data_IF_199069718749
#
_entry.id   IF_199069718749
#
_cell.length_a   1.000
_cell.length_b   1.000
_cell.length_c   1.000
_cell.angle_alpha   90.00
_cell.angle_beta   90.00
_cell.angle_gamma   90.00
#
_symmetry.space_group_name_H-M   'P 1'
#
loop_
_entity.id
_entity.type
_entity.pdbx_description
1 polymer ?
#
# COMPACT_ATOMS: atom_id res chain seq x y z
N UNK A 1 -1.33 -16.63 -0.17
CA UNK A 1 -2.61 -16.45 0.50
C UNK A 1 -3.40 -15.27 -0.51
N UNK A 2 -4.44 -15.17 -0.53
CA UNK A 2 -5.26 -14.29 -1.10
C UNK A 2 -6.49 -14.11 -1.23
N UNK A 3 -6.81 -12.74 -1.17
CA UNK A 3 -8.93 -12.44 -1.07
C UNK A 3 -9.20 -11.02 -1.66
N UNK A 4 -10.24 -11.68 -2.92
CA UNK A 4 -10.75 -10.55 -3.46
C UNK A 4 -11.63 -10.40 -2.59
N UNK A 5 -12.11 -8.85 -2.69
CA UNK A 5 -12.89 -8.03 -2.01
C UNK A 5 -13.56 -6.85 -3.12
N UNK A 6 -14.98 -6.84 -2.80
CA UNK A 6 -15.92 -5.43 -3.75
C UNK A 6 -15.46 -4.09 -2.67
N UNK A 7 -14.82 -3.43 -3.37
CA UNK A 7 -14.41 -1.69 -2.40
C UNK A 7 -15.92 -1.65 -2.77
N UNK A 8 -16.61 -0.54 -1.55
CA UNK A 8 -17.78 0.19 -1.60
C UNK A 8 -17.93 1.50 -3.09
N UNK A 9 -17.13 1.32 -3.77
CA UNK A 9 -17.44 2.05 -5.22
C UNK A 9 -17.73 1.23 -6.49
N UNK A 10 -17.56 0.04 -6.42
CA UNK A 10 -17.93 -1.48 -7.24
C UNK A 10 -16.82 -1.87 -7.84
N UNK A 11 -15.51 -1.71 -7.71
CA UNK A 11 -13.87 -1.40 -7.88
C UNK A 11 -13.87 -3.06 -7.25
N UNK A 12 -13.12 -4.14 -7.83
CA UNK A 12 -12.69 -5.32 -7.23
C UNK A 12 -11.39 -4.95 -6.85
N UNK A 13 -10.72 -5.40 -5.94
CA UNK A 13 -9.92 -5.27 -4.97
C UNK A 13 -9.51 -6.65 -4.03
N UNK A 14 -8.03 -6.85 -4.61
CA UNK A 14 -7.13 -7.77 -4.39
C UNK A 14 -6.47 -8.11 -3.20
N UNK A 15 -6.44 -8.37 -1.79
CA UNK A 15 -5.01 -8.34 -0.98
C UNK A 15 -4.29 -9.66 -1.37
N UNK A 16 -3.22 -10.19 -1.68
CA UNK A 16 -2.66 -10.95 -2.14
C UNK A 16 -1.28 -11.24 -0.76
N UNK A 17 -1.03 -12.08 -0.40
CA UNK A 17 0.22 -12.32 0.36
C UNK A 17 1.20 -13.06 -0.30
N UNK A 18 2.05 -12.84 -0.74
CA UNK A 18 3.32 -14.13 -1.19
C UNK A 18 4.45 -14.18 -0.09
N UNK A 19 4.93 -15.60 0.51
CA UNK A 19 5.73 -16.05 1.46
C UNK A 19 7.22 -16.35 0.22
N UNK A 20 8.36 -15.88 0.69
CA UNK A 20 9.28 -16.13 -0.18
C UNK A 20 9.72 -17.13 0.89
N UNK A 21 10.65 -18.04 0.18
CA UNK A 21 11.42 -19.10 0.94
C UNK A 21 12.66 -18.70 1.32
N UNK A 22 12.92 -17.94 0.64
CA UNK A 22 14.73 -17.22 1.33
C UNK A 22 14.27 -15.60 1.88
N UNK A 23 14.94 -15.37 2.81
CA UNK A 23 15.13 -13.80 3.59
C UNK A 23 15.81 -12.98 2.63
N UNK A 24 14.88 -12.16 2.42
CA UNK A 24 15.45 -11.04 1.20
C UNK A 24 16.03 -9.94 2.14
N UNK A 25 17.31 -9.64 1.71
CA UNK A 25 18.33 -8.29 2.63
C UNK A 25 17.58 -6.98 1.73
N UNK A 26 17.91 -6.13 2.60
CA UNK A 26 17.15 -4.54 2.36
C UNK A 26 18.03 -4.08 1.02
N UNK A 27 18.80 -4.62 0.56
CA UNK A 27 19.57 -4.39 -0.63
C UNK A 27 19.07 -4.80 -1.87
N UNK A 28 18.24 -6.00 -1.43
CA UNK A 28 17.89 -6.88 -2.65
C UNK A 28 15.92 -6.14 -2.72
N UNK A 29 15.62 -5.28 -1.89
CA UNK A 29 13.88 -5.23 -1.96
C UNK A 29 13.88 -4.03 -2.99
N UNK A 30 15.42 -2.89 -3.44
CA UNK A 30 14.76 -2.26 -4.60
C UNK A 30 14.53 -2.80 -6.17
N UNK A 31 15.28 -4.07 -5.88
CA UNK A 31 15.42 -4.88 -7.57
C UNK A 31 13.53 -5.29 -7.77
N UNK A 32 13.15 -5.19 -6.40
CA UNK A 32 11.24 -6.11 -7.05
C UNK A 32 10.47 -4.85 -6.54
N UNK A 33 10.62 -3.71 -5.63
CA UNK A 33 9.93 -2.35 -4.94
C UNK A 33 10.63 -1.11 -5.43
N UNK A 34 9.89 -0.53 -5.94
CA UNK A 34 10.36 1.11 -6.35
C UNK A 34 9.27 1.66 -5.72
N UNK A 35 9.57 2.72 -5.11
CA UNK A 35 9.01 4.05 -4.88
C UNK A 35 9.13 5.20 -5.89
N UNK A 36 10.15 5.12 -6.80
CA UNK A 36 10.83 6.09 -7.37
C UNK A 36 9.57 6.37 -9.19
N UNK A 37 10.02 7.37 -9.59
CA UNK A 37 8.93 7.70 -10.74
C UNK A 37 10.16 7.08 -11.46
N UNK A 38 9.62 5.94 -12.67
CA UNK A 38 10.42 5.60 -13.56
C UNK A 38 11.27 6.66 -14.49
N UNK A 39 12.18 6.57 -15.23
CA UNK A 39 12.63 7.52 -16.22
C UNK A 39 11.82 7.21 -17.59
N UNK A 40 11.19 7.96 -18.00
CA UNK A 40 10.25 8.16 -19.58
C UNK A 40 11.86 7.82 -21.03
N UNK A 41 12.38 7.93 -20.45
CA UNK A 41 13.35 7.71 -21.96
C UNK A 41 13.80 6.05 -21.61
N UNK A 42 13.80 5.25 -20.49
CA UNK A 42 14.25 4.03 -20.32
C UNK A 42 12.98 3.16 -20.29
N UNK A 43 11.70 3.73 -19.79
CA UNK A 43 10.79 2.22 -19.77
C UNK A 43 9.61 3.25 -19.60
N UNK A 44 9.52 3.71 -21.14
CA UNK A 44 8.09 5.01 -21.49
C UNK A 44 6.29 4.29 -21.10
N UNK A 45 6.36 3.08 -20.46
CA UNK A 45 5.09 2.15 -20.58
C UNK A 45 5.10 2.06 -18.73
N UNK A 46 6.55 2.10 -18.50
CA UNK A 46 6.25 2.04 -16.65
C UNK A 46 6.15 3.48 -16.57
N UNK A 47 6.70 3.94 -16.87
CA UNK A 47 6.40 5.92 -16.75
C UNK A 47 4.90 6.46 -16.19
N UNK A 48 4.40 6.21 -17.76
CA UNK A 48 3.03 5.98 -18.13
C UNK A 48 1.70 5.41 -16.71
N UNK A 49 2.19 4.22 -16.59
CA UNK A 49 1.35 3.66 -15.60
C UNK A 49 1.44 4.53 -14.38
N UNK A 50 2.84 4.83 -13.83
CA UNK A 50 3.36 4.75 -12.49
C UNK A 50 2.73 6.16 -12.21
N UNK A 51 2.92 7.42 -13.29
CA UNK A 51 2.14 8.35 -13.81
C UNK A 51 0.54 8.24 -13.14
N UNK A 52 -0.16 7.68 -14.12
CA UNK A 52 -1.90 7.19 -13.47
C UNK A 52 -1.99 6.73 -12.63
N UNK A 53 -1.31 6.05 -12.22
CA UNK A 53 -2.08 4.75 -11.28
C UNK A 53 -1.25 4.32 -9.89
N UNK A 54 -0.30 5.19 -9.71
CA UNK A 54 0.46 4.71 -8.25
C UNK A 54 0.93 5.95 -7.48
N UNK A 55 0.98 7.45 -8.66
CA UNK A 55 1.11 8.79 -7.89
C UNK A 55 0.16 8.74 -7.18
N UNK A 56 0.40 9.08 -5.87
CA UNK A 56 -0.61 9.64 -4.70
C UNK A 56 -1.31 10.80 -5.13
N UNK A 57 -2.22 11.54 -4.79
CA UNK A 57 -2.48 12.53 -5.42
C UNK A 57 -2.14 13.55 -4.67
N UNK A 58 -1.72 15.24 -5.42
CA UNK A 58 -1.57 16.07 -4.53
C UNK A 58 -1.78 16.24 -3.21
N UNK A 59 -0.49 15.60 -2.04
CA UNK A 59 -0.91 16.10 -0.80
C UNK A 59 0.54 16.72 -0.37
N UNK A 60 -0.27 17.19 0.87
CA UNK A 60 0.62 18.11 1.66
C UNK A 60 0.33 19.77 2.01
N UNK A 61 1.47 20.02 2.89
CA UNK A 61 0.64 21.40 3.07
C UNK A 61 0.37 22.63 2.09
N UNK A 62 0.59 22.65 1.04
CA UNK A 62 0.51 23.45 -0.36
C UNK A 62 -0.85 22.71 -1.08
N UNK A 63 -1.52 21.52 -0.64
CA UNK A 63 -2.40 21.22 -1.73
C UNK A 63 -4.11 21.79 -1.21
N UNK A 64 -4.69 21.37 -1.74
CA UNK A 64 -6.13 21.38 -1.00
C UNK A 64 -6.60 19.91 -0.62
N UNK A 65 -7.05 19.92 0.18
CA UNK A 65 -7.39 19.13 1.48
C UNK A 65 -8.23 17.93 0.61
N UNK A 66 -7.47 16.69 0.03
CA UNK A 66 -8.15 15.76 -0.62
C UNK A 66 -8.71 14.29 0.91
N UNK A 67 -9.46 13.94 -0.23
CA UNK A 67 -10.07 12.69 1.17
C UNK A 67 -9.16 11.95 1.64
N UNK A 68 -7.50 12.29 1.47
CA UNK A 68 -6.80 11.12 2.10
C UNK A 68 -6.64 11.90 3.79
N UNK A 69 -7.35 13.17 3.94
CA UNK A 69 -7.10 13.65 4.99
C UNK A 69 -7.94 13.37 6.05
N UNK A 70 -7.39 12.86 7.21
CA UNK A 70 -8.72 12.40 8.17
C UNK A 70 -8.76 13.64 8.85
N UNK A 71 -9.29 13.91 9.83
CA UNK A 71 -10.13 14.85 10.26
C UNK A 71 -8.76 16.48 11.12
N UNK A 72 -7.57 15.88 10.93
CA UNK A 72 -6.45 16.66 11.06
C UNK A 72 -5.86 17.24 9.71
N UNK A 73 -4.58 17.98 10.10
CA UNK A 73 -4.16 18.90 9.00
C UNK A 73 -3.32 18.03 8.53
N UNK A 74 -3.07 16.68 8.77
CA UNK A 74 -1.84 15.86 7.37
C UNK A 74 -2.92 14.74 6.70
N UNK A 75 -2.38 14.14 6.08
CA UNK A 75 -2.44 13.22 5.21
C UNK A 75 -2.16 11.43 6.17
N UNK A 76 -3.74 11.17 6.15
CA UNK A 76 -3.94 9.81 6.78
C UNK A 76 -2.71 8.29 6.59
N UNK A 77 -2.23 8.28 5.88
CA UNK A 77 -1.56 8.14 4.99
C UNK A 77 0.33 8.52 5.01
N UNK A 78 0.26 9.58 5.83
CA UNK A 78 1.53 9.90 5.38
C UNK A 78 2.27 10.21 4.40
N UNK A 79 1.49 10.69 3.39
CA UNK A 79 1.88 11.46 2.54
C UNK A 79 1.79 13.29 2.71
N UNK A 80 3.54 13.88 1.78
CA UNK A 80 4.32 13.45 1.39
C UNK A 80 5.41 12.78 2.39
N UNK A 81 6.06 11.56 1.67
CA UNK A 81 7.10 10.23 2.62
C UNK A 81 8.45 11.51 2.28
N UNK A 82 9.23 10.99 3.25
CA UNK A 82 10.91 11.98 3.25
C UNK A 82 11.12 11.54 1.97
N UNK A 83 12.45 12.23 1.77
CA UNK A 83 13.44 11.59 0.52
C UNK A 83 14.20 10.64 1.70
N UNK A 84 14.95 10.03 0.78
CA UNK A 84 15.87 8.92 1.44
C UNK A 84 16.63 8.26 0.48
N UNK A 85 18.30 8.11 0.53
CA UNK A 85 18.77 8.19 -0.48
C UNK A 85 18.74 6.58 -0.67
N UNK A 86 18.55 5.23 0.21
CA UNK A 86 18.68 4.73 0.13
C UNK A 86 17.65 3.55 0.76
N UNK A 87 16.97 2.03 0.57
CA UNK A 87 16.21 1.37 1.46
C UNK A 87 16.02 1.29 2.66
N UNK A 88 15.89 1.62 3.96
CA UNK A 88 16.34 1.17 5.35
C UNK A 88 15.24 0.17 5.46
N UNK A 89 15.79 -1.12 6.69
CA UNK A 89 14.81 -1.83 7.52
C UNK A 89 14.36 -1.04 8.41
N UNK A 90 13.32 -0.98 9.24
CA UNK A 90 13.24 -0.89 10.25
C UNK A 90 12.64 -1.45 11.17
N UNK A 91 12.50 -1.52 12.67
CA UNK A 91 11.84 -2.29 13.62
C UNK A 91 10.89 -2.51 13.62
N UNK A 92 9.78 -1.80 13.01
CA UNK A 92 8.26 -1.51 13.30
C UNK A 92 8.20 -2.70 11.94
N UNK A 93 8.70 -3.09 10.84
CA UNK A 93 8.27 -4.33 10.11
C UNK A 93 8.65 -3.55 8.74
N UNK A 94 8.28 -2.69 8.40
CA UNK A 94 7.93 -1.76 7.14
C UNK A 94 8.90 -0.72 6.93
N UNK A 95 9.59 -1.24 5.94
CA UNK A 95 11.52 -0.75 5.37
C UNK A 95 10.77 0.93 4.64
N UNK A 96 11.39 1.72 4.93
CA UNK A 96 11.42 2.84 4.56
C UNK A 96 12.40 3.04 3.19
N UNK A 97 11.44 2.89 2.15
CA UNK A 97 11.82 2.94 0.51
C UNK A 97 12.20 3.97 0.58
N UNK A 98 13.88 3.80 -0.54
CA UNK A 98 14.45 4.81 -1.23
C UNK A 98 13.39 5.50 -2.19
N UNK A 99 13.81 7.08 -2.34
CA UNK A 99 13.27 8.19 -2.73
C UNK A 99 13.83 9.27 -3.14
N UNK A 100 14.72 9.31 -3.94
CA UNK A 100 15.41 10.41 -4.27
C UNK A 100 14.71 11.72 -4.56
N UNK A 101 15.81 13.05 -4.27
CA UNK A 101 15.04 13.98 -4.27
C UNK A 101 15.54 14.52 -5.84
N UNK A 102 15.16 15.68 -6.39
CA UNK A 102 15.07 15.97 -7.90
C UNK A 102 17.07 16.35 -7.86
N UNK A 103 17.30 16.69 -6.47
CA UNK A 103 18.96 16.56 -6.87
C UNK A 103 19.98 15.66 -6.77
N UNK A 104 19.80 15.11 -6.44
CA UNK A 104 19.73 13.45 -6.55
C UNK A 104 19.58 12.68 -7.57
N UNK A 105 19.37 13.21 -8.51
CA UNK A 105 18.45 12.40 -9.71
C UNK A 105 17.12 11.55 -9.78
N UNK A 106 16.12 12.03 -8.27
CA UNK A 106 15.05 11.48 -8.60
C UNK A 106 14.18 12.77 -9.40
N UNK A 107 12.82 12.17 -10.06
CA UNK A 107 12.64 12.74 -11.20
C UNK A 107 11.39 13.05 -10.90
N UNK A 108 10.52 14.22 -11.61
CA UNK A 108 8.73 14.86 -10.90
C UNK A 108 8.09 14.35 -12.32
N UNK A 109 7.18 14.70 -12.03
CA UNK A 109 6.07 14.38 -12.86
C UNK A 109 5.19 15.69 -13.12
N UNK A 110 4.19 15.70 -13.86
CA UNK A 110 3.04 16.99 -13.49
C UNK A 110 1.50 15.77 -14.22
N UNK A 111 0.91 15.95 -12.50
CA UNK A 111 -0.06 15.09 -12.46
C UNK A 111 -1.20 16.39 -12.15
N UNK A 112 -2.65 16.47 -12.87
CA UNK A 112 -3.23 17.43 -12.44
C UNK A 112 -2.93 18.81 -12.40
N UNK A 113 -2.11 19.66 -13.31
CA UNK A 113 -1.76 20.85 -13.16
C UNK A 113 -0.75 20.87 -11.98
N UNK A 114 -0.15 19.94 -11.10
CA UNK A 114 0.64 20.12 -9.90
C UNK A 114 1.80 18.81 -10.54
N UNK A 115 3.06 19.67 -10.20
CA UNK A 115 4.84 19.04 -10.03
C UNK A 115 4.68 18.58 -8.96
N UNK A 116 4.41 16.96 -9.07
CA UNK A 116 5.01 16.13 -7.86
C UNK A 116 5.92 15.26 -8.22
N UNK A 117 6.65 14.73 -7.29
CA UNK A 117 7.99 14.07 -7.19
C UNK A 117 7.51 12.85 -6.17
N UNK A 118 9.05 11.95 -6.12
CA UNK A 118 9.40 10.48 -5.62
C UNK A 118 8.52 10.58 -3.96
N UNK A 119 8.55 11.61 -3.50
CA UNK A 119 8.02 11.91 -1.93
C UNK A 119 6.19 11.00 -2.12
N UNK A 120 5.67 11.25 -3.40
CA UNK A 120 3.85 10.90 -3.60
C UNK A 120 3.88 9.58 -3.91
N UNK A 121 5.15 8.66 -4.59
CA UNK A 121 4.58 7.86 -5.08
C UNK A 121 4.71 6.44 -4.03
N UNK A 122 3.53 6.01 -4.72
CA UNK A 122 3.08 4.63 -3.64
C UNK A 122 4.50 3.58 -4.32
N UNK A 123 4.63 3.08 -3.22
CA UNK A 123 5.34 1.72 -3.59
C UNK A 123 5.02 0.83 -4.49
N UNK A 124 5.54 0.45 -5.61
CA UNK A 124 5.16 -0.49 -6.36
C UNK A 124 6.58 -1.44 -7.01
N UNK A 125 5.67 -2.87 -7.83
CA UNK A 125 6.59 -3.53 -8.13
C UNK A 125 6.61 -3.13 -9.81
N UNK A 126 7.76 -3.08 -10.15
CA UNK A 126 7.49 -2.38 -12.19
C UNK A 126 7.35 -3.46 -12.91
N UNK A 127 7.34 -5.07 -12.26
CA UNK A 127 7.18 -6.27 -12.85
C UNK A 127 5.47 -6.52 -13.13
N UNK A 128 4.42 -6.16 -11.99
CA UNK A 128 3.54 -6.01 -11.71
C UNK A 128 2.77 -5.11 -12.51
N UNK A 129 2.65 -3.55 -12.26
CA UNK A 129 2.53 -2.64 -12.88
C UNK A 129 2.08 -2.47 -13.89
N UNK A 130 3.26 -2.96 -14.63
CA UNK A 130 3.22 -3.46 -16.28
C UNK A 130 2.26 -4.45 -16.62
N UNK A 131 2.50 -5.63 -15.92
CA UNK A 131 1.58 -6.74 -16.76
C UNK A 131 0.05 -5.96 -16.22
N UNK A 132 -0.12 -5.38 -15.57
CA UNK A 132 -1.68 -5.41 -14.64
C UNK A 132 -2.22 -4.10 -15.51
N UNK A 133 -1.20 -2.99 -15.60
CA UNK A 133 -1.58 -1.34 -15.63
C UNK A 133 -2.26 -1.01 -14.87
N UNK A 134 -2.40 -1.54 -13.41
CA UNK A 134 -3.19 -0.99 -12.60
C UNK A 134 -2.64 -0.37 -11.28
N UNK A 135 -3.71 0.38 -10.40
CA UNK A 135 -3.10 0.70 -8.92
C UNK A 135 -2.37 -0.60 -8.15
N UNK A 136 -1.21 -0.93 -7.77
CA UNK A 136 -0.84 -1.90 -7.53
C UNK A 136 0.57 -1.81 -6.39
N UNK A 137 0.01 -1.32 -4.51
CA UNK A 137 0.63 -1.30 -4.09
C UNK A 137 1.14 -2.27 -3.86
N UNK A 138 2.54 -2.65 -3.49
CA UNK A 138 3.31 -3.43 -2.59
C UNK A 138 4.47 -3.37 -1.69
N UNK A 139 4.41 -3.74 -0.39
CA UNK A 139 4.55 -3.87 0.67
C UNK A 139 5.52 -5.02 1.25
N UNK A 140 6.87 -4.66 1.30
CA UNK A 140 7.46 -5.71 1.93
C UNK A 140 7.17 -5.61 3.69
N UNK A 141 7.12 -7.05 4.14
CA UNK A 141 6.69 -6.97 5.52
C UNK A 141 7.56 -8.07 6.16
N UNK A 142 7.97 -7.79 7.26
CA UNK A 142 9.21 -8.73 7.79
C UNK A 142 9.11 -9.06 9.75
N UNK A 143 8.15 -8.17 9.93
CA UNK A 143 7.72 -8.05 11.37
C UNK A 143 6.44 -9.19 12.05
N UNK A 144 6.35 -9.46 13.02
CA UNK A 144 5.01 -10.26 13.38
C UNK A 144 3.92 -9.65 13.56
N UNK A 145 4.16 -8.09 13.69
CA UNK A 145 3.02 -7.30 13.38
C UNK A 145 2.29 -6.92 12.42
N UNK A 146 3.15 -6.93 11.60
CA UNK A 146 2.81 -6.48 9.96
C UNK A 146 2.61 -7.80 9.35
N UNK A 147 2.79 -9.22 9.58
CA UNK A 147 1.96 -10.50 9.17
C UNK A 147 0.51 -10.54 10.41
N UNK A 148 0.52 -10.14 11.32
CA UNK A 148 -0.72 -10.27 12.30
C UNK A 148 -1.74 -9.20 11.34
N UNK A 149 -1.22 -8.10 11.03
CA UNK A 149 -2.28 -7.22 10.47
C UNK A 149 -2.67 -7.75 9.08
N UNK A 150 -1.48 -8.26 8.05
CA UNK A 150 -2.04 -9.05 6.69
C UNK A 150 -3.07 -10.27 7.17
N UNK A 151 -2.52 -10.99 7.63
CA UNK A 151 -3.48 -12.27 8.02
C UNK A 151 -4.78 -11.55 8.67
N UNK A 152 -4.89 -10.61 9.19
CA UNK A 152 -6.64 -10.05 9.35
C UNK A 152 -7.04 -9.47 8.39
N UNK A 153 -6.38 -8.74 7.12
CA UNK A 153 -7.67 -8.69 5.99
C UNK A 153 -7.04 -9.73 4.79
N UNK A 154 -6.74 -10.44 5.16
CA UNK A 154 -6.65 -11.81 4.06
C UNK A 154 -7.89 -13.08 4.98
N UNK A 155 -8.34 -12.16 6.25
CA UNK A 155 -8.83 -13.75 6.77
C UNK A 155 -9.76 -12.77 7.26
N UNK A 156 -10.25 -11.63 6.74
CA UNK A 156 -11.36 -10.58 7.36
C UNK A 156 -12.37 -11.31 6.62
N UNK A 157 -13.48 -12.02 7.12
CA UNK A 157 -14.97 -12.57 6.84
C UNK A 157 -15.27 -11.39 5.73
N UNK A 158 -15.76 -11.67 5.03
CA UNK A 158 -16.69 -10.91 4.13
C UNK A 158 -17.47 -10.01 5.01
N UNK A 159 -17.87 -8.68 4.48
CA UNK A 159 -18.98 -8.29 5.15
C UNK A 159 -20.49 -8.88 5.34
N UNK A 160 -20.63 -9.61 6.40
CA UNK A 160 -21.87 -10.29 6.60
C UNK A 160 -22.63 -9.04 7.23
N UNK A 161 -23.82 -8.79 6.37
CA UNK A 161 -24.88 -8.38 7.34
C UNK A 161 -26.14 -9.97 7.22
N UNK A 162 -25.99 -9.75 8.84
CA UNK A 162 -26.97 -10.85 9.51
C UNK A 162 -28.28 -10.09 9.44
N UNK A 163 -29.23 -10.15 8.76
CA UNK A 163 -30.61 -10.16 8.97
C UNK A 163 -30.94 -10.96 10.00
N UNK A 164 -31.63 -10.53 10.77
CA UNK A 164 -32.83 -11.54 11.76
C UNK A 164 -33.87 -10.55 11.83
N UNK A 165 -35.02 -11.28 11.07
CA UNK A 165 -36.18 -10.80 11.17
C UNK A 165 -36.95 -11.34 12.32
N UNK A 166 -36.74 -10.53 13.44
CA UNK A 166 -37.54 -10.66 14.65
C UNK A 166 -38.86 -10.20 14.23
N UNK A 167 -39.88 -10.94 14.53
CA UNK A 167 -41.14 -10.57 15.42
C UNK A 167 -40.87 -10.51 16.52
N UNK A 168 -41.46 -9.61 17.01
CA UNK A 168 -40.49 -9.14 18.75
C UNK A 168 -41.23 -10.41 19.82
N UNK A 169 -40.16 -10.22 20.60
CA UNK A 169 -39.49 -9.99 22.11
C UNK A 169 -38.60 -9.94 22.69
N UNK A 170 -37.57 -9.04 23.11
CA UNK A 170 -36.85 -8.54 23.79
C UNK A 170 -35.47 -9.74 24.53
N UNK A 171 -34.22 -9.37 23.79
CA UNK A 171 -32.82 -9.23 24.68
C UNK A 171 -32.47 -10.41 23.43
N UNK A 172 -30.52 -9.85 22.59
CA UNK A 172 -29.74 -10.84 22.32
C UNK A 172 -28.80 -10.08 22.97
N UNK A 173 -27.76 -11.34 23.36
CA UNK A 173 -26.51 -10.98 23.93
C UNK A 173 -25.34 -12.13 23.57
N UNK A 174 -24.55 -11.06 22.52
CA UNK A 174 -23.55 -11.84 21.96
C UNK A 174 -22.03 -12.05 22.64
N UNK A 175 -21.63 -13.28 22.63
CA UNK A 175 -20.15 -13.54 23.23
C UNK A 175 -19.16 -14.36 22.33
N UNK A 176 -18.26 -13.41 22.17
CA UNK A 176 -16.81 -14.54 21.43
C UNK A 176 -15.78 -14.61 22.36
N UNK A 177 -14.99 -15.72 22.12
CA UNK A 177 -13.39 -15.97 22.47
C UNK A 177 -12.89 -16.97 21.87
N UNK A 178 -11.78 -17.33 21.28
CA UNK A 178 -10.59 -16.74 22.02
C UNK A 178 -9.35 -16.78 20.67
N UNK A 179 -8.21 -16.25 21.18
CA UNK A 179 -6.70 -16.83 21.24
C UNK A 179 -6.23 -17.56 19.43
N UNK A 180 -5.21 -17.48 19.16
CA UNK A 180 -3.74 -16.82 18.96
C UNK A 180 -2.19 -18.06 18.63
N UNK A 181 -1.76 -17.55 17.51
CA UNK A 181 -0.02 -18.03 17.58
C UNK A 181 0.70 -17.60 16.59
N UNK A 182 2.25 -17.77 16.38
CA UNK A 182 3.47 -17.45 16.24
C UNK A 182 3.66 -16.92 14.61
N UNK A 183 4.36 -16.33 14.60
CA UNK A 183 4.91 -15.14 13.35
C UNK A 183 5.82 -15.75 11.62
N UNK A 184 5.46 -15.54 10.54
CA UNK A 184 6.87 -16.02 9.10
C UNK A 184 6.66 -14.78 7.99
N UNK A 185 7.53 -14.26 8.03
CA UNK A 185 7.51 -12.86 6.82
C UNK A 185 7.05 -12.99 5.31
N UNK A 186 6.73 -11.88 5.26
CA UNK A 186 5.54 -11.90 3.94
C UNK A 186 5.50 -10.47 2.77
N UNK A 187 4.92 -10.51 1.43
CA UNK A 187 5.10 -9.27 0.96
C UNK A 187 3.69 -9.37 0.58
N UNK A 188 2.92 -7.73 0.26
CA UNK A 188 1.74 -7.53 0.80
C UNK A 188 1.19 -6.96 -0.92
N UNK A 189 0.13 -7.38 -2.00
CA UNK A 189 -0.43 -6.41 -2.81
C UNK A 189 -1.94 -5.82 -2.61
N UNK A 190 -1.74 -4.54 -2.51
CA UNK A 190 -2.85 -4.00 -2.76
C UNK A 190 -3.70 -3.18 -3.47
#
# INVERSE_FOLDING_TARGET
MYTVEWQKRGLPHDHILLWLNDKVDANKIDDFISAEIPDPALDPLLHEIIKNNIIHGPCGANYEKGPCWSSGPTCAKGYPRKFISETQTTTDGYPLYRRRSPTEGGRTVTVKGHTLDNRLVVPYCPLLSKTFGAHINVEYCHSVKSIKYICKYVNKSSDAAFFDIRLNTWLDVTSAHTKGLQPLCSLLFT
#
